data_IF_803228176480
#
_entry.id   IF_803228176480
#
_cell.length_a   1.000
_cell.length_b   1.000
_cell.length_c   1.000
_cell.angle_alpha   90.00
_cell.angle_beta   90.00
_cell.angle_gamma   90.00
#
_symmetry.space_group_name_H-M   'P 1'
#
loop_
_entity.id
_entity.type
_entity.pdbx_description
1 polymer ?
#
# COMPACT_ATOMS: atom_id res chain seq x y z
N UNK A 1 32.47 -11.13 -5.30
CA UNK A 1 31.30 -10.76 -5.13
C UNK A 1 31.48 -10.18 -3.38
N UNK A 2 31.40 -8.61 -3.42
CA UNK A 2 31.08 -8.10 -2.43
C UNK A 2 29.89 -8.90 -1.42
N UNK A 3 30.30 -8.40 -0.45
CA UNK A 3 29.01 -9.03 0.81
C UNK A 3 27.78 -7.89 0.15
N UNK A 4 27.77 -6.29 0.15
CA UNK A 4 27.04 -5.89 -0.26
C UNK A 4 26.38 -6.10 -1.51
N UNK A 5 26.94 -6.70 -2.73
CA UNK A 5 26.44 -7.38 -3.88
C UNK A 5 25.47 -8.40 -3.42
N UNK A 6 25.67 -9.12 -2.35
CA UNK A 6 25.05 -10.01 -2.37
C UNK A 6 23.74 -9.72 -1.58
N UNK A 7 23.98 -8.75 -0.61
CA UNK A 7 22.72 -8.32 0.18
C UNK A 7 21.45 -7.48 -1.12
N UNK A 8 21.95 -7.07 -2.05
CA UNK A 8 21.26 -6.02 -3.05
C UNK A 8 20.45 -6.86 -3.74
N UNK A 9 21.30 -8.18 -3.83
CA UNK A 9 20.27 -9.36 -4.65
C UNK A 9 19.46 -10.05 -4.29
N UNK A 10 19.80 -10.52 -3.02
CA UNK A 10 18.47 -11.15 -1.68
C UNK A 10 17.51 -10.48 -2.02
N UNK A 11 17.86 -8.74 -1.53
CA UNK A 11 16.49 -8.26 -1.66
C UNK A 11 15.71 -7.94 -2.65
N UNK A 12 16.32 -7.72 -3.85
CA UNK A 12 15.37 -7.86 -5.49
C UNK A 12 14.98 -9.34 -5.37
N UNK A 13 15.60 -10.35 -5.20
CA UNK A 13 14.70 -11.62 -4.99
C UNK A 13 13.52 -11.80 -3.82
N UNK A 14 13.54 -11.40 -3.36
CA UNK A 14 12.79 -11.10 -2.24
C UNK A 14 11.38 -10.34 -2.62
N UNK A 15 11.79 -9.43 -3.00
CA UNK A 15 10.35 -8.34 -4.10
C UNK A 15 10.19 -8.98 -4.81
N UNK A 16 11.08 -9.63 -5.49
CA UNK A 16 10.51 -10.38 -6.90
C UNK A 16 9.52 -11.66 -6.81
N UNK A 17 9.74 -12.55 -5.41
CA UNK A 17 8.81 -13.30 -4.99
C UNK A 17 7.47 -12.98 -4.21
N UNK A 18 7.81 -11.63 -3.79
CA UNK A 18 6.70 -11.10 -2.84
C UNK A 18 5.22 -10.67 -4.47
N UNK A 19 6.17 -10.23 -5.06
CA UNK A 19 5.29 -9.96 -6.42
C UNK A 19 4.58 -11.13 -6.78
N UNK A 20 5.30 -11.99 -6.86
CA UNK A 20 4.75 -13.58 -7.96
C UNK A 20 3.99 -13.94 -7.08
N UNK A 21 3.96 -14.06 -5.31
CA UNK A 21 3.41 -14.82 -4.39
C UNK A 21 1.72 -13.83 -4.45
N UNK A 22 1.83 -12.70 -4.46
CA UNK A 22 0.81 -11.18 -4.55
C UNK A 22 -0.57 -12.02 -5.95
N UNK A 23 0.33 -12.25 -7.28
CA UNK A 23 -0.31 -12.53 -8.04
C UNK A 23 -0.99 -14.07 -8.06
N UNK A 24 -0.55 -15.09 -7.43
CA UNK A 24 -1.29 -16.41 -6.89
C UNK A 24 -2.08 -16.29 -5.31
N UNK A 25 -2.33 -14.87 -5.11
CA UNK A 25 -3.29 -14.74 -3.93
C UNK A 25 -4.52 -14.12 -4.24
N UNK A 26 -5.90 -15.15 -3.78
CA UNK A 26 -7.30 -14.47 -3.61
C UNK A 26 -7.10 -12.65 -3.47
N UNK A 27 -7.60 -11.78 -4.61
CA UNK A 27 -7.65 -10.68 -4.61
C UNK A 27 -6.31 -9.75 -5.21
N UNK A 28 -5.45 -10.51 -5.35
CA UNK A 28 -4.19 -9.79 -5.79
C UNK A 28 -3.77 -8.83 -5.06
N UNK A 29 -3.62 -8.49 -4.11
CA UNK A 29 -2.78 -7.47 -3.02
C UNK A 29 -1.47 -7.90 -2.89
N UNK A 30 -0.88 -6.80 -2.31
CA UNK A 30 0.55 -6.78 -1.81
C UNK A 30 -0.20 -6.87 -0.37
N UNK A 31 0.98 -6.72 0.73
CA UNK A 31 1.07 -7.11 2.16
C UNK A 31 1.14 -5.49 2.19
N UNK A 32 1.80 -4.80 1.59
CA UNK A 32 2.27 -3.20 1.47
C UNK A 32 0.47 -2.43 1.31
N UNK A 33 -0.52 -3.10 0.27
CA UNK A 33 -1.45 -2.59 -0.11
C UNK A 33 -2.45 -3.03 0.96
N UNK A 34 -2.40 -4.25 1.35
CA UNK A 34 -3.30 -4.23 2.40
C UNK A 34 -3.30 -3.86 3.59
N UNK A 35 -2.15 -3.59 3.93
CA UNK A 35 -1.42 -2.60 5.43
C UNK A 35 -2.39 -0.90 5.17
N UNK A 36 -1.58 -0.30 4.35
CA UNK A 36 -2.96 0.77 3.47
C UNK A 36 -4.28 0.46 4.00
N UNK A 37 -4.51 -0.92 3.12
CA UNK A 37 -6.24 -0.21 3.14
C UNK A 37 -6.95 -0.65 4.76
N UNK A 38 -6.45 -1.07 5.22
CA UNK A 38 -6.39 -1.56 6.63
C UNK A 38 -6.21 -0.08 7.44
N UNK A 39 -5.46 0.82 7.05
CA UNK A 39 -5.62 2.06 8.08
C UNK A 39 -6.76 2.90 7.08
N UNK A 40 -7.11 2.70 5.70
CA UNK A 40 -8.40 3.41 5.46
C UNK A 40 -9.56 3.13 6.07
N UNK A 41 -10.02 1.81 5.74
CA UNK A 41 -10.78 1.31 6.89
C UNK A 41 -11.13 1.86 8.21
N UNK A 42 -9.97 2.22 8.91
CA UNK A 42 -10.28 3.01 10.21
C UNK A 42 -11.11 4.66 10.01
N UNK A 43 -11.56 4.96 11.14
CA UNK A 43 -12.08 6.02 10.86
C UNK A 43 -11.28 6.70 12.39
N UNK A 44 -10.89 8.22 11.62
CA UNK A 44 -10.09 9.18 12.25
C UNK A 44 -10.90 10.24 12.38
N UNK A 45 -10.97 10.56 14.13
CA UNK A 45 -11.21 12.33 14.48
C UNK A 45 -9.72 13.24 13.89
N UNK A 46 -8.81 12.94 14.10
CA UNK A 46 -8.08 13.91 13.89
C UNK A 46 -6.86 13.35 12.75
N UNK A 47 -6.45 14.31 11.93
CA UNK A 47 -5.34 14.06 10.89
C UNK A 47 -4.06 13.20 12.31
N UNK A 48 -3.73 13.98 13.20
CA UNK A 48 -2.36 13.33 13.72
C UNK A 48 -2.73 12.04 14.15
N UNK A 49 -3.55 11.65 14.40
CA UNK A 49 -4.19 10.38 14.78
C UNK A 49 -4.02 8.93 13.88
N UNK A 50 -4.27 9.52 12.17
CA UNK A 50 -3.86 9.16 11.54
C UNK A 50 -2.38 8.77 10.94
N UNK A 51 -2.05 9.63 11.21
CA UNK A 51 -0.27 9.58 11.12
C UNK A 51 0.39 9.16 12.23
N UNK A 52 -0.39 9.19 13.18
CA UNK A 52 0.73 7.57 14.17
C UNK A 52 0.32 6.30 13.81
N UNK A 53 -1.24 6.10 12.88
CA UNK A 53 -1.35 5.19 12.73
C UNK A 53 -0.77 4.62 11.39
N UNK A 54 -0.54 5.45 10.83
CA UNK A 54 0.55 5.17 9.20
C UNK A 54 2.15 4.60 9.63
N UNK A 55 2.40 5.47 10.85
CA UNK A 55 3.69 5.14 11.39
C UNK A 55 3.49 3.59 12.15
N UNK A 56 2.27 4.01 12.36
CA UNK A 56 2.97 2.35 13.46
C UNK A 56 2.52 1.05 11.93
N UNK A 57 2.03 1.64 11.31
CA UNK A 57 1.90 0.82 10.20
C UNK A 57 3.62 0.57 9.43
N UNK A 58 4.08 1.04 10.18
CA UNK A 58 5.59 0.65 9.15
C UNK A 58 5.75 1.94 7.74
N UNK A 59 5.00 3.18 7.65
CA UNK A 59 5.27 4.08 6.86
C UNK A 59 5.88 5.32 7.05
N UNK A 60 6.39 6.36 6.48
CA UNK A 60 6.09 7.46 6.93
C UNK A 60 5.13 8.16 6.10
N UNK A 61 4.42 9.16 6.34
CA UNK A 61 2.87 10.11 5.97
C UNK A 61 3.42 10.12 4.36
N UNK A 62 4.65 10.98 3.83
CA UNK A 62 4.62 10.65 2.53
C UNK A 62 4.43 9.61 1.92
N UNK A 63 5.72 8.55 2.14
CA UNK A 63 5.70 7.26 1.38
C UNK A 63 4.11 6.32 1.11
N UNK A 64 3.56 7.05 2.68
CA UNK A 64 2.15 6.35 2.95
C UNK A 64 1.12 6.75 1.72
N UNK A 65 1.15 8.25 1.50
CA UNK A 65 0.18 9.01 0.44
C UNK A 65 0.31 8.82 -0.91
N UNK A 66 1.78 8.53 -1.23
CA UNK A 66 2.43 8.38 -2.50
C UNK A 66 1.76 7.02 -3.04
N UNK A 67 2.29 6.24 -2.21
CA UNK A 67 1.15 5.06 -2.27
C UNK A 67 0.10 4.45 -2.28
N UNK A 68 -0.74 5.53 -1.35
CA UNK A 68 -1.26 5.44 -1.53
C UNK A 68 -2.97 6.03 -3.26
N UNK A 69 -2.05 7.11 -3.51
CA UNK A 69 -2.03 7.82 -4.63
C UNK A 69 -2.07 6.89 -5.82
N UNK A 70 -1.03 5.99 -6.13
CA UNK A 70 -0.73 4.96 -7.42
C UNK A 70 -2.34 4.01 -6.49
N UNK A 71 -1.99 3.26 -5.80
CA UNK A 71 -3.40 2.21 -5.38
C UNK A 71 -4.69 3.12 -6.22
N UNK A 72 -4.89 4.32 -6.13
CA UNK A 72 -6.30 4.59 -6.15
C UNK A 72 -6.71 4.39 -8.14
N UNK A 73 -5.31 4.53 -8.76
CA UNK A 73 -5.81 4.30 -10.27
C UNK A 73 -5.36 3.34 -10.70
N UNK A 74 -5.02 1.91 -9.54
CA UNK A 74 -5.08 0.38 -9.86
C UNK A 74 -6.36 -0.59 -9.89
N UNK A 75 -6.70 -1.02 -11.06
CA UNK A 75 -7.99 -1.59 -10.94
C UNK A 75 -8.01 -2.79 -10.36
N UNK A 76 -6.78 -3.19 -10.49
CA UNK A 76 -6.67 -4.87 -9.61
C UNK A 76 -6.96 -3.90 -8.07
N UNK A 77 -6.35 -2.78 -7.27
CA UNK A 77 -7.11 -2.37 -6.13
C UNK A 77 -8.36 -2.15 -6.09
N UNK A 78 -8.59 -1.21 -7.16
CA UNK A 78 -10.46 -1.59 -7.07
C UNK A 78 -11.21 -2.14 -7.28
N UNK A 79 -11.03 -3.39 -7.75
CA UNK A 79 -11.64 -4.80 -7.98
C UNK A 79 -11.49 -5.05 -6.45
N UNK A 80 -10.30 -5.25 -5.44
CA UNK A 80 -10.25 -5.95 -4.56
C UNK A 80 -11.39 -4.87 -2.96
N UNK A 81 -11.14 -3.72 -3.44
CA UNK A 81 -11.88 -2.57 -2.70
C UNK A 81 -12.49 -1.85 -2.81
N UNK A 82 -13.22 -1.98 -3.64
CA UNK A 82 -14.29 -0.77 -4.48
C UNK A 82 -14.85 -0.04 -3.66
N UNK A 83 -15.18 0.27 -2.40
CA UNK A 83 -16.03 1.13 -1.63
C UNK A 83 -14.83 2.04 -1.26
N UNK A 84 -13.49 1.49 -1.18
CA UNK A 84 -13.24 2.02 -0.29
C UNK A 84 -12.22 3.28 -1.39
N UNK A 85 -11.88 2.69 -2.59
CA UNK A 85 -11.02 3.21 -4.18
C UNK A 85 -11.89 4.26 -4.26
N UNK A 86 -13.63 4.15 -4.81
CA UNK A 86 -14.48 4.74 -5.02
C UNK A 86 -14.29 5.95 -4.44
N UNK A 87 -14.66 5.73 -3.09
CA UNK A 87 -14.68 6.93 -2.05
C UNK A 87 -13.81 7.75 -1.98
N UNK A 88 -12.20 7.49 -2.48
CA UNK A 88 -10.78 7.95 -2.81
C UNK A 88 -10.91 8.59 -3.72
N UNK A 89 -11.12 8.56 -4.78
CA UNK A 89 -11.01 8.59 -5.95
C UNK A 89 -12.18 9.90 -6.31
N UNK A 90 -13.75 9.68 -5.78
CA UNK A 90 -14.24 10.61 -5.90
C UNK A 90 -13.60 11.98 -4.58
N UNK A 91 -13.74 11.96 -4.12
CA UNK A 91 -13.01 13.05 -3.10
C UNK A 91 -11.54 13.56 -3.34
N UNK A 92 -10.69 12.83 -4.57
CA UNK A 92 -9.35 13.84 -5.41
C UNK A 92 -10.26 14.01 -6.34
N UNK A 93 -10.91 13.61 -7.04
CA UNK A 93 -11.74 13.94 -8.65
C UNK A 93 -12.79 15.42 -8.03
N UNK A 94 -13.21 15.03 -6.74
CA UNK A 94 -13.88 16.65 -6.60
C UNK A 94 -12.72 18.00 -5.72
N UNK A 95 -11.85 17.71 -6.00
CA UNK A 95 -11.05 19.49 -5.79
C UNK A 95 -10.39 19.26 -7.26
#
# INVERSE_FOLDING_TARGET
MSEQERAETAQTQAEAQNQQEVENQPGGLTPVERRILEVERRRFKHQGSKEKAIIAAGFTPIAYYQRLNVMLDDERVRAAAPQIIDVLRARRDAD
#
